data_IF_200474922491
#
_entry.id   IF_200474922491
#
_cell.length_a   1.000
_cell.length_b   1.000
_cell.length_c   1.000
_cell.angle_alpha   90.00
_cell.angle_beta   90.00
_cell.angle_gamma   90.00
#
_symmetry.space_group_name_H-M   'P 1'
#
loop_
_entity.id
_entity.type
_entity.pdbx_description
1 polymer ?
#
# COMPACT_ATOMS: atom_id res chain seq x y z
N UNK A 1 -13.99 -8.69 18.64
CA UNK A 1 -13.18 -9.26 17.41
C UNK A 1 -12.00 -8.18 17.75
N UNK A 2 -11.22 -8.80 18.30
CA UNK A 2 -10.07 -7.72 18.67
C UNK A 2 -9.09 -7.89 17.44
N UNK A 3 -8.68 -7.21 16.51
CA UNK A 3 -7.58 -7.12 16.12
C UNK A 3 -6.66 -6.92 16.79
N UNK A 4 -5.56 -7.71 17.07
CA UNK A 4 -4.54 -7.98 18.05
C UNK A 4 -3.82 -8.39 16.93
N UNK A 5 -3.24 -8.49 16.13
CA UNK A 5 -1.51 -8.48 15.23
C UNK A 5 -1.02 -7.55 15.04
N UNK A 6 0.10 -7.56 16.07
CA UNK A 6 1.04 -6.33 16.41
C UNK A 6 1.79 -6.50 15.36
N UNK A 7 1.68 -5.17 14.48
CA UNK A 7 2.80 -5.28 13.29
C UNK A 7 4.27 -6.08 13.48
N UNK A 8 4.20 -7.20 13.38
CA UNK A 8 5.46 -7.75 13.93
C UNK A 8 6.69 -7.12 12.99
N UNK A 9 7.56 -6.35 14.09
CA UNK A 9 8.96 -5.70 13.27
C UNK A 9 9.70 -6.59 12.26
N UNK A 10 9.15 -5.86 10.93
CA UNK A 10 9.53 -6.86 9.85
C UNK A 10 11.29 -6.09 9.36
N UNK A 11 11.72 -6.54 9.10
CA UNK A 11 13.24 -5.85 8.22
C UNK A 11 12.43 -5.33 6.90
N UNK A 12 11.82 -5.96 5.87
CA UNK A 12 11.25 -5.49 4.95
C UNK A 12 10.64 -4.30 4.87
N UNK A 13 9.99 -4.21 5.94
CA UNK A 13 8.96 -3.18 5.95
C UNK A 13 9.64 -1.73 6.17
N UNK A 14 10.84 -2.11 7.11
CA UNK A 14 11.49 -1.00 7.20
C UNK A 14 12.19 -0.19 6.43
N UNK A 15 13.04 -1.25 5.56
CA UNK A 15 13.38 -0.99 4.21
C UNK A 15 12.22 -0.44 3.67
N UNK A 16 10.77 -0.97 2.76
CA UNK A 16 10.30 -0.11 2.23
C UNK A 16 10.36 1.37 2.74
N UNK A 17 10.06 1.42 4.48
CA UNK A 17 9.85 2.66 4.76
C UNK A 17 11.26 3.47 4.10
N UNK A 18 12.09 2.67 4.49
CA UNK A 18 13.17 3.86 4.10
C UNK A 18 13.12 4.26 2.71
N UNK A 19 13.11 3.05 1.80
CA UNK A 19 12.96 3.89 0.35
C UNK A 19 12.18 4.65 -0.01
N UNK A 20 10.41 4.75 0.76
CA UNK A 20 9.92 5.19 -0.05
C UNK A 20 10.03 7.23 0.55
N UNK A 21 10.88 7.70 1.93
CA UNK A 21 10.75 8.17 2.24
C UNK A 21 12.32 8.88 1.06
N UNK A 22 13.47 8.04 1.17
CA UNK A 22 14.20 8.54 -0.17
C UNK A 22 13.42 8.90 -0.72
N UNK A 23 12.85 8.18 -1.63
CA UNK A 23 11.98 8.77 -2.91
C UNK A 23 11.34 9.99 -3.17
N UNK A 24 11.54 10.44 -1.81
CA UNK A 24 9.88 11.60 -1.31
C UNK A 24 8.65 10.60 -1.50
N UNK A 25 8.45 9.71 -1.85
CA UNK A 25 7.08 9.05 -2.14
C UNK A 25 5.74 8.94 -0.76
N UNK A 26 7.33 9.20 0.50
CA UNK A 26 6.43 9.18 1.79
C UNK A 26 6.95 10.65 2.05
N UNK A 27 5.49 11.54 2.43
CA UNK A 27 5.60 12.76 2.44
C UNK A 27 6.01 13.15 4.09
N UNK A 28 6.11 13.80 5.02
CA UNK A 28 6.27 13.88 6.34
C UNK A 28 5.24 13.91 7.10
N UNK A 29 4.16 14.25 6.62
CA UNK A 29 2.94 14.20 7.21
C UNK A 29 1.69 12.87 7.13
N UNK A 30 2.69 12.07 5.99
CA UNK A 30 2.10 10.91 5.97
C UNK A 30 2.74 9.50 6.50
N UNK A 31 3.91 9.86 7.12
CA UNK A 31 5.04 8.97 8.14
C UNK A 31 4.01 8.18 8.97
N UNK A 32 3.49 8.88 10.01
CA UNK A 32 2.65 8.28 11.36
C UNK A 32 1.39 7.45 10.81
N UNK A 33 0.78 7.23 9.58
CA UNK A 33 -0.24 6.65 8.99
C UNK A 33 0.51 5.12 8.49
N UNK A 34 1.87 5.34 8.03
CA UNK A 34 3.17 4.12 7.55
C UNK A 34 2.80 3.79 8.47
N UNK A 35 3.48 3.77 9.75
CA UNK A 35 4.04 3.17 10.82
C UNK A 35 2.60 2.88 11.67
N UNK A 36 1.33 3.06 11.95
CA UNK A 36 -0.09 3.02 12.13
C UNK A 36 -0.54 1.81 11.33
N UNK A 37 -0.40 1.67 10.20
CA UNK A 37 -1.58 1.02 9.17
C UNK A 37 -0.45 -0.39 8.67
N UNK A 38 0.06 -0.91 8.59
CA UNK A 38 0.53 -2.23 7.97
C UNK A 38 -0.59 -2.84 7.03
N UNK A 39 -0.13 -2.48 5.91
CA UNK A 39 -0.53 -3.13 4.34
C UNK A 39 -0.88 -4.73 4.54
N UNK A 40 0.21 -5.70 5.27
CA UNK A 40 -0.01 -7.14 5.25
C UNK A 40 -1.12 -7.35 6.08
N UNK A 41 -1.85 -6.54 7.08
CA UNK A 41 -2.85 -6.71 7.94
C UNK A 41 -4.01 -6.89 6.84
N UNK A 42 -4.44 -6.63 5.68
CA UNK A 42 -5.31 -6.14 4.26
C UNK A 42 -5.28 -6.96 3.27
N UNK A 43 -4.62 -7.59 3.04
CA UNK A 43 -3.85 -8.20 2.14
C UNK A 43 -4.39 -9.87 2.59
N UNK A 44 -4.93 -10.53 1.75
CA UNK A 44 -5.67 -12.36 1.48
C UNK A 44 -4.32 -13.12 1.27
N UNK A 45 -4.43 -14.61 1.93
CA UNK A 45 -3.92 -15.42 2.05
C UNK A 45 -2.70 -15.64 1.06
N UNK A 46 -3.65 -15.83 -0.37
CA UNK A 46 -3.45 -15.40 -1.67
C UNK A 46 -2.98 -14.25 -2.31
N UNK A 47 -2.16 -13.99 -3.21
CA UNK A 47 -2.16 -12.38 -3.45
C UNK A 47 -1.22 -12.76 -5.03
N UNK A 48 -1.26 -12.01 -5.80
CA UNK A 48 -0.50 -12.15 -7.02
C UNK A 48 0.56 -10.57 -7.21
N UNK A 49 1.60 -9.99 -6.59
CA UNK A 49 2.57 -8.90 -6.69
C UNK A 49 2.80 -8.58 -8.31
N UNK A 50 2.58 -7.75 -8.69
CA UNK A 50 3.27 -7.69 -9.74
C UNK A 50 4.73 -7.57 -10.01
N UNK A 51 5.56 -8.06 -11.24
CA UNK A 51 6.63 -8.16 -11.07
C UNK A 51 7.08 -7.29 -12.06
N UNK A 52 7.85 -5.99 -12.24
CA UNK A 52 7.83 -5.12 -13.16
C UNK A 52 8.95 -4.93 -14.26
N UNK A 53 9.61 -5.99 -13.74
CA UNK A 53 11.13 -6.29 -14.60
C UNK A 53 10.27 -7.82 -15.77
N UNK A 54 9.68 -8.37 -15.48
CA UNK A 54 9.21 -9.16 -16.04
C UNK A 54 7.81 -9.09 -16.99
N UNK A 55 7.14 -8.16 -16.46
CA UNK A 55 5.48 -7.42 -17.32
C UNK A 55 4.50 -8.00 -16.47
N UNK A 56 4.75 -9.48 -15.53
CA UNK A 56 3.55 -10.39 -14.94
C UNK A 56 3.46 -10.40 -13.75
N UNK A 57 2.45 -10.88 -12.92
CA UNK A 57 1.67 -11.27 -11.79
C UNK A 57 2.73 -13.04 -11.19
N UNK A 58 2.91 -12.95 -10.58
CA UNK A 58 3.41 -14.50 -9.71
C UNK A 58 2.75 -14.30 -8.53
N UNK A 59 2.08 -15.41 -8.40
CA UNK A 59 1.47 -16.10 -6.89
C UNK A 59 2.75 -16.25 -5.93
N UNK A 60 1.86 -15.39 -4.99
CA UNK A 60 2.54 -16.13 -3.58
C UNK A 60 1.20 -16.51 -2.35
N UNK A 61 1.68 -17.71 -1.78
CA UNK A 61 0.93 -17.84 -0.89
C UNK A 61 1.05 -17.81 0.25
N UNK A 62 0.91 -17.32 1.46
CA UNK A 62 1.24 -17.07 2.76
C UNK A 62 1.36 -18.56 3.58
N UNK A 63 -0.32 -19.49 3.09
CA UNK A 63 0.06 -20.58 4.15
C UNK A 63 1.36 -21.54 3.68
N UNK A 64 2.00 -21.28 2.25
CA UNK A 64 2.85 -22.32 2.07
C UNK A 64 4.46 -21.48 2.07
N UNK A 65 4.36 -20.09 1.89
CA UNK A 65 5.61 -19.24 1.91
C UNK A 65 5.56 -18.13 2.90
N UNK A 66 4.98 -17.95 3.95
CA UNK A 66 5.17 -16.95 4.53
C UNK A 66 5.75 -15.56 4.38
N UNK A 67 7.51 -15.99 4.76
CA UNK A 67 8.45 -15.40 4.14
C UNK A 67 8.51 -14.75 2.60
N UNK A 68 8.25 -15.04 1.58
CA UNK A 68 8.35 -14.87 0.68
C UNK A 68 6.79 -13.89 0.21
N UNK A 69 5.79 -14.26 1.49
CA UNK A 69 4.51 -13.36 0.88
C UNK A 69 4.94 -12.17 1.85
N UNK A 70 5.50 -12.23 3.15
CA UNK A 70 5.92 -11.00 3.85
C UNK A 70 6.33 -10.10 3.04
N UNK A 71 7.81 -10.64 2.24
CA UNK A 71 8.17 -9.91 1.53
C UNK A 71 7.61 -9.18 0.21
N UNK A 72 7.13 -9.60 -0.71
CA UNK A 72 5.94 -9.01 -1.05
C UNK A 72 5.19 -8.21 -1.00
N UNK A 73 4.15 -8.25 0.02
CA UNK A 73 3.94 -7.42 1.35
C UNK A 73 4.33 -6.20 1.20
N UNK A 74 5.64 -6.00 1.68
CA UNK A 74 6.56 -5.44 1.82
C UNK A 74 7.50 -4.33 0.72
N UNK A 75 6.95 -5.04 -0.51
CA UNK A 75 7.62 -4.14 -1.27
C UNK A 75 6.85 -2.94 -2.64
N UNK A 76 7.35 -2.16 -2.81
CA UNK A 76 6.52 -0.69 -3.61
C UNK A 76 5.96 -1.23 -4.98
N UNK A 77 5.28 -2.45 -5.14
CA UNK A 77 4.84 -2.94 -6.06
C UNK A 77 3.28 -3.29 -6.10
N UNK A 78 2.50 -2.93 -7.39
CA UNK A 78 1.02 -3.21 -7.09
C UNK A 78 0.50 -4.81 -6.85
N UNK A 79 -0.28 -5.30 -5.98
CA UNK A 79 -0.68 -6.84 -5.66
C UNK A 79 -1.97 -6.87 -5.97
N UNK A 80 -2.54 -7.91 -7.49
CA UNK A 80 -3.87 -8.43 -7.39
C UNK A 80 -4.32 -9.13 -6.07
N UNK A 81 -5.11 -8.65 -5.89
CA UNK A 81 -5.60 -9.40 -4.47
C UNK A 81 -7.16 -10.38 -4.68
N UNK A 82 -7.66 -10.37 -5.86
CA UNK A 82 -8.90 -11.32 -6.89
C UNK A 82 -8.91 -10.97 -8.11
N UNK A 83 -8.89 -11.86 -8.79
CA UNK A 83 -9.26 -12.00 -10.61
C UNK A 83 -10.59 -12.21 -10.63
N UNK A 84 -11.40 -12.21 -11.54
CA UNK A 84 -12.73 -12.40 -12.27
C UNK A 84 -13.70 -12.15 -11.26
N UNK A 85 -13.88 -11.29 -10.75
CA UNK A 85 -14.30 -11.15 -9.47
C UNK A 85 -14.84 -12.42 -8.32
N UNK A 86 -13.76 -13.19 -8.22
CA UNK A 86 -13.73 -14.23 -7.20
C UNK A 86 -14.21 -15.40 -7.75
N UNK A 87 -14.17 -15.53 -9.03
CA UNK A 87 -14.51 -17.05 -9.87
C UNK A 87 -13.77 -17.83 -10.07
N UNK A 88 -12.73 -16.90 -10.00
CA UNK A 88 -10.63 -17.51 -10.59
C UNK A 88 -10.64 -18.22 -9.33
N UNK A 89 -10.46 -19.85 -10.06
CA UNK A 89 -10.45 -20.66 -9.16
C UNK A 89 -8.57 -21.50 -9.52
N UNK A 90 -7.81 -21.36 -8.48
CA UNK A 90 -6.39 -22.17 -8.46
C UNK A 90 -5.05 -20.41 -8.36
N UNK A 91 -3.66 -21.69 -8.55
CA UNK A 91 -2.66 -20.67 -8.10
C UNK A 91 -2.92 -19.62 -9.47
N UNK A 92 -2.64 -19.80 -10.88
CA UNK A 92 -1.94 -19.14 -11.90
C UNK A 92 -2.85 -17.62 -11.65
N UNK A 93 -2.40 -16.50 -11.96
CA UNK A 93 -3.16 -15.49 -12.70
C UNK A 93 -4.48 -15.88 -13.29
N UNK A 94 -5.49 -14.66 -12.88
CA UNK A 94 -6.95 -15.35 -13.88
C UNK A 94 -6.87 -14.09 -14.93
N UNK A 95 -8.10 -14.49 -15.47
CA UNK A 95 -7.82 -13.14 -16.70
C UNK A 95 -8.19 -11.39 -16.62
N UNK A 96 -8.87 -10.88 -15.60
CA UNK A 96 -9.28 -9.71 -15.59
C UNK A 96 -9.03 -9.36 -14.11
N UNK A 97 -7.98 -8.31 -13.69
CA UNK A 97 -7.92 -7.97 -12.29
C UNK A 97 -8.99 -6.92 -11.65
N UNK A 98 -9.96 -7.64 -10.57
CA UNK A 98 -10.94 -7.07 -10.32
C UNK A 98 -10.99 -6.57 -8.90
N UNK A 99 -9.86 -6.78 -8.04
CA UNK A 99 -9.32 -5.98 -7.18
C UNK A 99 -7.42 -5.88 -6.71
N UNK A 100 -7.19 -5.05 -6.39
CA UNK A 100 -6.12 -4.83 -6.33
C UNK A 100 -5.65 -4.11 -4.68
N UNK A 101 -4.32 -4.27 -4.45
CA UNK A 101 -3.77 -3.40 -3.68
C UNK A 101 -2.43 -2.76 -3.97
N UNK A 102 -3.17 -1.26 -4.60
CA UNK A 102 -2.02 -0.38 -5.22
C UNK A 102 -0.67 -0.38 -4.39
N UNK A 103 0.81 0.59 -5.62
CA UNK A 103 1.85 0.28 -5.39
C UNK A 103 2.13 1.65 -4.27
N UNK A 104 2.63 1.24 -2.96
CA UNK A 104 2.70 2.60 -1.94
C UNK A 104 2.96 3.60 -2.21
N UNK A 105 4.08 3.93 -2.91
CA UNK A 105 4.84 5.36 -3.58
C UNK A 105 3.63 5.92 -4.55
N UNK A 106 2.84 5.01 -5.00
CA UNK A 106 1.63 5.56 -5.92
C UNK A 106 0.65 6.83 -5.18
N UNK A 107 0.65 5.07 -3.66
CA UNK A 107 -0.92 5.62 -3.04
C UNK A 107 -0.30 6.79 -2.09
N UNK A 108 0.72 7.12 -1.36
CA UNK A 108 1.59 8.27 -0.78
C UNK A 108 1.52 9.64 -1.55
N UNK A 109 1.55 9.53 -3.05
CA UNK A 109 1.85 10.66 -3.51
C UNK A 109 0.03 11.42 -3.88
N UNK A 110 -0.31 10.43 -4.14
CA UNK A 110 -2.08 10.88 -4.44
C UNK A 110 -2.48 11.43 -2.95
N UNK A 111 -1.63 10.68 -2.07
CA UNK A 111 -2.57 11.55 -0.90
C UNK A 111 -1.78 12.51 -0.42
N UNK A 112 -0.34 13.22 -0.90
CA UNK A 112 0.25 14.04 -0.50
C UNK A 112 -0.44 15.31 -1.61
N UNK A 113 -0.90 14.86 -3.03
CA UNK A 113 -1.70 15.53 -4.22
C UNK A 113 -2.71 16.58 -3.87
N UNK A 114 -3.52 15.24 -2.70
CA UNK A 114 -4.60 15.66 -2.20
C UNK A 114 -4.59 16.63 -1.00
N UNK A 115 -4.03 16.71 -0.23
CA UNK A 115 -3.64 17.55 1.05
C UNK A 115 -3.07 18.87 0.75
N UNK A 116 -2.75 19.13 -0.65
CA UNK A 116 -2.34 20.08 -1.15
C UNK A 116 -3.70 20.87 -1.62
N UNK A 117 -4.68 20.16 -2.05
CA UNK A 117 -6.20 20.73 -2.64
C UNK A 117 -6.75 21.31 -1.48
N UNK A 118 -6.62 20.49 -0.56
CA UNK A 118 -7.54 20.50 0.84
C UNK A 118 -7.20 22.02 1.30
N UNK A 119 -5.79 22.60 1.47
CA UNK A 119 -5.21 23.48 1.77
C UNK A 119 -5.69 25.13 1.20
N UNK A 120 -5.43 24.27 -0.18
CA UNK A 120 -5.40 25.74 -0.76
C UNK A 120 -7.19 26.33 -0.83
N UNK A 121 -8.20 25.46 -0.17
CA UNK A 121 -9.41 25.90 -0.33
C UNK A 121 -9.92 26.09 1.20
N UNK A 122 -8.69 26.58 1.91
CA UNK A 122 -9.23 27.02 2.92
C UNK A 122 -9.14 28.70 3.24
N UNK A 123 -9.78 29.72 2.94
CA UNK A 123 -10.08 30.95 2.90
C UNK A 123 -8.86 31.34 4.33
N UNK A 124 -7.65 31.92 4.00
CA UNK A 124 -6.80 33.01 4.51
C UNK A 124 -7.96 34.28 5.73
N UNK A 125 -7.86 34.01 6.74
CA UNK A 125 -8.36 34.56 7.93
C UNK A 125 -7.91 36.40 7.37
N UNK A 126 -8.60 36.63 7.02
CA UNK A 126 -8.57 38.13 6.49
C UNK A 126 -8.57 38.72 7.80
N UNK A 127 -7.96 39.41 8.66
CA UNK A 127 -8.05 40.18 9.88
C UNK A 127 -9.02 41.23 9.66
N UNK A 128 -10.23 41.29 10.33
CA UNK A 128 -10.85 42.14 10.49
C UNK A 128 -10.55 43.66 11.24
N UNK A 129 -9.51 44.32 10.25
CA UNK A 129 -8.99 45.73 11.39
C UNK A 129 -10.83 46.47 11.94
N UNK A 130 -11.26 46.24 12.97
CA UNK A 130 -12.45 47.22 12.63
C UNK A 130 -12.07 48.24 14.27
N UNK A 131 -11.86 49.41 14.10
CA UNK A 131 -11.74 50.69 14.99
C UNK A 131 -10.83 51.16 16.25
#
# INVERSE_FOLDING_TARGET
>A
MTVRDTARARPTRQELGRALRASGALGQAWVPAFEAVDRAAFLPDVMWPYDMATGASATVDRRTDPDAWFACADRDVPITTQWDDGAHEGPAPGRVATSSSSMPSVVFRMLDDLALVLAVGTPSQEVRGEH
#
